data_IF_366667115947
#
_entry.id   IF_366667115947
#
_cell.length_a   1.000
_cell.length_b   1.000
_cell.length_c   1.000
_cell.angle_alpha   90.00
_cell.angle_beta   90.00
_cell.angle_gamma   90.00
#
_symmetry.space_group_name_H-M   'P 1'
#
loop_
_entity.id
_entity.type
_entity.pdbx_description
1 polymer ?
#
# COMPACT_ATOMS: atom_id res chain seq x y z
N UNK A 1 11.06 16.28 44.80
CA UNK A 1 11.83 16.53 43.05
C UNK A 1 12.72 15.20 42.56
N UNK A 2 12.32 14.61 41.91
CA UNK A 2 11.96 14.51 41.05
C UNK A 2 12.85 14.71 39.62
N UNK A 3 12.98 13.53 39.16
CA UNK A 3 14.16 14.07 37.78
C UNK A 3 14.92 13.30 37.88
N UNK A 4 15.46 12.27 36.75
CA UNK A 4 14.48 11.88 35.74
C UNK A 4 15.84 10.02 35.35
N UNK A 5 15.23 9.48 35.63
CA UNK A 5 15.93 8.12 35.07
C UNK A 5 14.52 7.32 34.10
N UNK A 6 14.22 7.82 32.79
CA UNK A 6 13.77 7.65 31.91
C UNK A 6 13.60 8.20 30.51
N UNK A 7 14.59 7.84 29.78
CA UNK A 7 15.13 8.68 28.34
C UNK A 7 15.66 7.35 27.54
N UNK A 8 15.18 6.02 28.00
CA UNK A 8 15.55 4.89 26.97
C UNK A 8 15.17 4.20 26.77
N UNK A 9 13.53 4.10 26.84
CA UNK A 9 12.66 3.02 26.48
C UNK A 9 10.84 3.45 25.77
N UNK A 10 11.44 4.30 24.77
CA UNK A 10 10.30 4.85 23.66
C UNK A 10 10.42 4.15 22.40
N UNK A 11 11.45 4.10 22.14
CA UNK A 11 12.26 4.05 20.47
C UNK A 11 12.39 2.18 20.54
N UNK A 12 12.05 1.00 21.18
CA UNK A 12 12.21 0.24 20.92
C UNK A 12 10.35 -0.85 21.71
N UNK A 13 9.59 0.13 21.44
CA UNK A 13 8.11 -0.90 22.07
C UNK A 13 7.03 -0.72 21.34
N UNK A 14 7.28 -0.01 19.76
CA UNK A 14 6.23 0.18 18.80
C UNK A 14 6.45 -0.32 17.72
N UNK A 15 7.36 -0.86 17.08
CA UNK A 15 7.83 -2.11 16.26
C UNK A 15 7.44 -3.68 16.13
N UNK A 16 6.17 -3.93 16.90
CA UNK A 16 5.65 -5.50 17.05
C UNK A 16 4.20 -5.19 17.17
N UNK A 17 3.97 -4.19 16.09
CA UNK A 17 2.37 -4.31 15.64
C UNK A 17 2.01 -4.78 14.54
N UNK A 18 2.71 -5.26 13.57
CA UNK A 18 2.41 -6.07 12.40
C UNK A 18 2.10 -7.84 12.40
N UNK A 19 1.05 -7.98 11.84
CA UNK A 19 0.35 -9.00 11.71
C UNK A 19 1.53 -10.68 11.37
N UNK A 20 2.19 -11.14 11.75
CA UNK A 20 3.12 -12.37 11.65
C UNK A 20 2.27 -13.80 11.21
N UNK A 21 0.66 -13.62 11.74
CA UNK A 21 -0.05 -14.71 11.31
C UNK A 21 -0.42 -14.15 9.95
N UNK A 22 -0.65 -15.44 8.59
CA UNK A 22 -0.88 -15.17 7.42
C UNK A 22 -2.01 -14.75 7.05
N UNK A 23 -3.42 -15.03 7.84
CA UNK A 23 -4.53 -14.16 8.18
C UNK A 23 -4.91 -13.18 8.46
N UNK A 24 -4.03 -12.67 9.58
CA UNK A 24 -4.29 -11.16 10.02
C UNK A 24 -3.81 -10.24 8.75
N UNK A 25 -2.16 -10.86 8.51
CA UNK A 25 -1.53 -10.47 7.42
C UNK A 25 -2.45 -10.00 5.94
N UNK A 26 -3.02 -11.16 5.66
CA UNK A 26 -4.13 -10.99 4.45
C UNK A 26 -5.40 -9.81 4.69
N UNK A 27 -5.67 -10.34 6.08
CA UNK A 27 -6.93 -9.51 6.71
C UNK A 27 -6.10 -7.77 6.13
N UNK A 28 -4.71 -7.32 7.10
CA UNK A 28 -3.93 -5.97 6.56
C UNK A 28 -4.21 -5.47 5.53
N UNK A 29 -3.64 -6.24 4.68
CA UNK A 29 -3.75 -5.77 3.09
C UNK A 29 -5.27 -5.64 2.42
N UNK A 30 -5.80 -6.23 2.63
CA UNK A 30 -7.49 -5.94 2.71
C UNK A 30 -7.95 -4.78 2.93
N UNK A 31 -7.61 -4.73 4.34
CA UNK A 31 -7.89 -3.61 5.08
C UNK A 31 -7.63 -1.68 4.35
N UNK A 32 -5.93 -1.98 4.50
CA UNK A 32 -5.14 -1.55 3.63
C UNK A 32 -5.89 -0.59 2.72
N UNK A 33 -5.64 -1.73 1.61
CA UNK A 33 -6.22 -1.26 0.45
C UNK A 33 -7.79 -0.69 0.37
N UNK A 34 -8.34 -0.94 1.33
CA UNK A 34 -9.58 0.07 1.35
C UNK A 34 -9.95 1.38 2.58
N UNK A 35 -8.46 1.31 2.73
CA UNK A 35 -8.45 2.61 3.87
C UNK A 35 -6.83 3.41 3.28
N UNK A 36 -6.50 3.55 2.35
CA UNK A 36 -5.04 3.85 2.08
C UNK A 36 -5.32 5.36 2.04
N UNK A 37 -6.09 6.10 2.19
CA UNK A 37 -6.35 7.42 2.65
C UNK A 37 -6.19 7.86 3.97
N UNK A 38 -5.76 7.06 5.06
CA UNK A 38 -5.75 6.94 6.01
C UNK A 38 -4.08 7.19 6.58
N UNK A 39 -3.38 8.28 7.49
CA UNK A 39 -2.28 7.78 8.22
C UNK A 39 -2.15 6.20 8.34
N UNK A 40 -1.00 6.39 8.66
CA UNK A 40 -0.26 4.69 9.34
C UNK A 40 -0.60 4.64 10.69
N UNK A 41 -0.68 5.66 11.66
CA UNK A 41 -1.02 5.53 12.97
C UNK A 41 -2.54 5.12 12.81
N UNK A 42 -3.10 6.24 12.60
CA UNK A 42 -4.99 5.54 12.59
C UNK A 42 -5.34 3.98 11.63
N UNK A 43 -4.14 3.80 10.53
CA UNK A 43 -4.72 3.06 9.92
C UNK A 43 -4.42 1.71 10.97
N UNK A 44 -3.33 1.71 11.40
CA UNK A 44 -3.51 0.81 12.70
C UNK A 44 -3.72 0.54 13.62
N UNK A 45 -4.01 1.65 14.46
CA UNK A 45 -4.70 1.39 15.45
C UNK A 45 -6.77 1.14 15.21
N UNK A 46 -7.12 1.53 13.90
CA UNK A 46 -8.18 1.04 13.59
C UNK A 46 -8.11 -0.34 13.15
N UNK A 47 -7.13 -0.63 12.46
CA UNK A 47 -7.30 -2.21 12.24
C UNK A 47 -7.30 -3.12 13.35
N UNK A 48 -6.71 -3.05 14.42
CA UNK A 48 -6.21 -3.47 15.77
C UNK A 48 -7.71 -3.24 16.67
N UNK A 49 -8.42 -2.04 16.50
CA UNK A 49 -9.67 -2.06 17.52
C UNK A 49 -10.60 -2.65 16.49
N UNK A 50 -10.81 -3.07 15.11
CA UNK A 50 -11.94 -3.68 14.82
C UNK A 50 -11.69 -4.61 14.00
N UNK A 51 -10.22 -5.49 14.28
CA UNK A 51 -10.41 -6.61 14.02
C UNK A 51 -10.40 -6.71 12.46
N UNK A 52 -9.93 -5.55 12.07
CA UNK A 52 -9.83 -5.84 9.68
C UNK A 52 -11.48 -5.74 9.40
N UNK A 53 -12.47 -5.19 10.26
CA UNK A 53 -13.73 -4.56 9.41
C UNK A 53 -13.14 -4.08 8.36
N UNK A 54 -13.76 -4.73 7.09
CA UNK A 54 -13.36 -3.73 5.96
C UNK A 54 -14.97 -3.10 5.64
N UNK A 55 -14.86 -2.08 5.78
CA UNK A 55 -16.44 -1.27 5.35
C UNK A 55 -16.20 -0.97 4.00
N UNK A 56 -17.50 -1.09 3.16
CA UNK A 56 -17.77 -1.26 1.95
C UNK A 56 -17.23 0.15 1.49
N UNK A 57 -16.13 -0.06 0.06
CA UNK A 57 -15.53 1.26 -0.31
C UNK A 57 -16.45 2.07 -0.94
N UNK A 58 -16.35 3.82 -0.84
CA UNK A 58 -17.04 4.43 -1.14
C UNK A 58 -17.46 4.22 -3.12
N UNK A 59 -18.11 3.98 -3.77
CA UNK A 59 -18.43 3.72 -4.91
C UNK A 59 -18.48 5.18 -5.61
N UNK A 60 -17.34 5.45 -6.05
CA UNK A 60 -17.37 6.10 -7.09
C UNK A 60 -17.29 6.26 -8.44
N UNK A 61 -18.50 7.24 -9.35
CA UNK A 61 -19.52 6.80 -10.07
C UNK A 61 -18.99 6.74 -11.21
N UNK A 62 -17.21 6.86 -11.81
CA UNK A 62 -16.87 6.89 -13.28
C UNK A 62 -15.01 6.60 -13.43
N UNK A 63 -14.87 5.75 -12.69
CA UNK A 63 -13.78 5.61 -12.85
C UNK A 63 -12.75 4.68 -14.19
N UNK A 64 -13.41 4.07 -14.98
CA UNK A 64 -12.88 3.17 -16.25
C UNK A 64 -12.66 4.65 -16.99
N UNK A 65 -13.16 6.36 -17.04
CA UNK A 65 -13.00 6.82 -17.62
C UNK A 65 -11.86 7.69 -17.04
N UNK A 66 -11.79 8.14 -15.69
CA UNK A 66 -11.03 9.09 -15.20
C UNK A 66 -9.42 8.03 -15.44
N UNK A 67 -9.58 7.18 -15.12
CA UNK A 67 -8.30 6.09 -15.31
C UNK A 67 -7.36 6.06 -16.63
N UNK A 68 -8.07 5.89 -17.90
CA UNK A 68 -7.65 6.06 -18.92
C UNK A 68 -7.43 7.45 -19.25
N UNK A 69 -8.34 8.50 -18.75
CA UNK A 69 -7.71 10.10 -19.28
C UNK A 69 -6.56 10.38 -18.15
N UNK A 70 -6.83 9.96 -17.45
CA UNK A 70 -5.84 10.55 -15.95
C UNK A 70 -3.95 9.31 -17.01
N UNK A 71 -4.31 8.25 -17.12
CA UNK A 71 -2.74 7.55 -18.14
C UNK A 71 -2.56 8.65 -18.88
N UNK A 72 -3.38 8.72 -20.19
CA UNK A 72 -3.33 9.78 -21.11
C UNK A 72 -2.52 10.85 -21.08
N UNK A 73 -3.15 11.63 -19.59
CA UNK A 73 -2.51 12.81 -19.10
C UNK A 73 -0.83 12.52 -18.32
N UNK A 74 -0.80 11.22 -18.60
CA UNK A 74 0.44 11.24 -17.50
C UNK A 74 1.83 11.67 -18.24
N UNK A 75 2.56 12.75 -17.40
CA UNK A 75 4.12 13.21 -17.70
C UNK A 75 5.19 12.00 -18.50
N UNK A 76 5.04 10.94 -17.92
CA UNK A 76 5.60 9.30 -18.41
C UNK A 76 5.26 8.70 -19.79
N UNK A 77 5.67 9.03 -20.50
CA UNK A 77 5.65 8.11 -22.20
C UNK A 77 5.89 6.81 -22.34
N UNK A 78 5.98 6.23 -21.35
CA UNK A 78 5.98 4.81 -21.57
C UNK A 78 4.91 4.46 -20.21
N UNK A 79 4.15 5.29 -19.77
CA UNK A 79 2.86 4.83 -19.23
C UNK A 79 1.73 4.65 -19.83
N UNK A 80 1.22 3.65 -20.46
CA UNK A 80 0.14 3.38 -20.91
C UNK A 80 -1.48 2.66 -20.40
N UNK A 81 -1.06 2.07 -19.02
CA UNK A 81 -1.79 1.95 -18.17
C UNK A 81 -1.34 2.34 -16.77
N UNK A 82 -2.34 1.69 -15.82
CA UNK A 82 -2.14 2.07 -14.35
C UNK A 82 -0.85 1.48 -13.69
N UNK A 83 -0.57 0.00 -14.16
CA UNK A 83 0.64 -0.87 -13.65
C UNK A 83 2.25 -0.03 -14.31
N UNK A 84 2.12 0.35 -16.26
CA UNK A 84 3.30 0.64 -16.33
C UNK A 84 3.19 2.32 -15.92
N UNK A 85 2.33 2.80 -15.29
CA UNK A 85 2.22 4.41 -14.35
C UNK A 85 2.70 4.01 -13.27
N UNK A 86 2.00 3.11 -11.91
CA UNK A 86 2.50 2.73 -10.65
C UNK A 86 4.10 2.49 -11.00
N UNK A 87 4.44 1.37 -11.54
CA UNK A 87 5.94 0.95 -12.24
C UNK A 87 6.92 2.58 -12.02
N UNK A 88 6.43 3.27 -13.00
CA UNK A 88 7.52 4.52 -13.41
C UNK A 88 7.46 5.25 -12.48
N UNK A 89 6.17 5.83 -11.99
CA UNK A 89 6.25 6.61 -10.83
C UNK A 89 6.79 6.36 -9.32
N UNK A 90 6.56 5.03 -9.16
CA UNK A 90 6.89 4.58 -7.59
C UNK A 90 8.26 4.10 -7.75
N UNK A 91 9.07 3.85 -8.67
CA UNK A 91 10.69 3.34 -8.79
C UNK A 91 11.32 4.70 -8.97
N UNK A 92 10.71 5.72 -9.17
CA UNK A 92 11.94 7.20 -8.54
C UNK A 92 11.81 7.54 -7.19
N UNK A 93 10.78 7.14 -6.89
CA UNK A 93 10.65 7.03 -4.97
C UNK A 93 12.10 5.94 -4.25
N UNK A 94 11.49 4.73 -5.31
CA UNK A 94 12.03 3.40 -4.72
C UNK A 94 13.76 3.53 -4.71
N UNK A 95 14.01 4.32 -5.97
CA UNK A 95 15.71 4.36 -6.22
C UNK A 95 15.95 4.88 -5.12
N UNK A 96 15.57 5.54 -4.12
CA UNK A 96 16.20 6.71 -2.93
C UNK A 96 16.05 5.49 -1.87
N UNK A 97 15.63 4.41 -1.81
CA UNK A 97 15.56 3.41 -1.11
C UNK A 97 16.72 2.47 -0.84
N UNK A 98 17.92 2.62 -0.84
CA UNK A 98 18.88 1.49 -0.87
C UNK A 98 18.86 0.42 -0.01
N UNK A 99 18.06 0.79 1.22
CA UNK A 99 18.56 -0.57 2.17
C UNK A 99 17.29 -1.57 1.87
N UNK A 100 15.96 -1.26 0.78
CA UNK A 100 15.16 -2.10 0.06
C UNK A 100 16.11 -2.67 -1.01
N UNK A 101 15.55 -4.03 -1.16
CA UNK A 101 15.84 -5.20 -2.30
C UNK A 101 15.47 -4.97 -3.61
N UNK A 102 15.73 -5.56 -4.63
CA UNK A 102 15.28 -5.65 -5.84
C UNK A 102 13.37 -5.98 -5.96
N UNK A 103 13.34 -7.07 -4.75
CA UNK A 103 12.63 -8.32 -4.86
C UNK A 103 11.45 -6.93 -3.85
N UNK A 104 11.92 -6.70 -2.81
CA UNK A 104 11.23 -5.25 -1.75
C UNK A 104 10.46 -4.71 -2.60
N UNK A 105 11.35 -4.01 -3.48
CA UNK A 105 10.83 -2.45 -3.91
C UNK A 105 9.88 -3.12 -5.43
N UNK A 106 9.76 -4.50 -5.61
CA UNK A 106 8.67 -4.64 -6.23
C UNK A 106 7.58 -4.92 -6.27
N UNK A 107 7.95 -5.81 -4.77
CA UNK A 107 6.61 -5.99 -4.12
C UNK A 107 6.21 -4.60 -3.58
N UNK A 108 6.71 -3.47 -3.20
CA UNK A 108 6.49 -1.91 -2.99
C UNK A 108 4.90 -1.97 -4.21
N UNK A 109 5.45 -1.81 -5.44
CA UNK A 109 4.65 -1.55 -6.75
C UNK A 109 3.37 -2.56 -6.45
N UNK A 110 3.43 -3.52 -6.06
CA UNK A 110 2.68 -4.38 -6.37
C UNK A 110 1.41 -4.26 -5.75
N UNK A 111 1.66 -4.26 -4.36
CA UNK A 111 0.94 -3.35 -3.00
C UNK A 111 0.20 -1.95 -3.73
N UNK A 112 1.19 -1.26 -4.13
CA UNK A 112 0.22 0.13 -4.57
C UNK A 112 -0.55 -0.17 -5.84
N UNK A 113 -0.44 -0.97 -6.40
CA UNK A 113 -1.20 -1.58 -7.94
C UNK A 113 -2.24 -1.77 -7.12
N UNK A 114 -2.12 -2.70 -6.34
CA UNK A 114 -2.99 -3.44 -5.67
C UNK A 114 -4.28 -2.48 -4.71
N UNK A 115 -3.99 -1.86 -4.50
CA UNK A 115 -4.49 -0.39 -3.31
C UNK A 115 -5.04 0.16 -4.04
N UNK A 116 -4.91 0.53 -5.57
CA UNK A 116 -5.09 1.67 -6.49
C UNK A 116 -6.44 0.79 -7.34
N UNK A 117 -5.58 -0.76 -7.49
CA UNK A 117 -6.99 -1.16 -8.23
C UNK A 117 -8.37 -1.39 -7.61
N UNK A 118 -8.13 -1.86 -6.54
CA UNK A 118 -9.14 -2.05 -5.16
C UNK A 118 -10.31 -0.55 -4.90
N UNK A 119 -9.28 0.49 -4.79
CA UNK A 119 -9.88 2.05 -4.90
C UNK A 119 -10.76 2.50 -6.18
N UNK A 120 -9.91 2.07 -7.32
CA UNK A 120 -10.86 2.20 -8.93
C UNK A 120 -11.75 0.71 -9.06
N UNK A 121 -11.99 -0.25 -8.40
CA UNK A 121 -12.66 -1.03 -8.38
C UNK A 121 -12.66 -2.22 -10.01
N UNK A 122 -11.05 -2.00 -9.83
CA UNK A 122 -10.36 -2.81 -10.64
C UNK A 122 -10.28 -4.15 -11.36
N UNK A 123 -10.92 -5.01 -9.97
CA UNK A 123 -10.61 -6.07 -9.69
C UNK A 123 -11.37 -7.07 -10.40
N UNK A 124 -11.12 -7.99 -11.15
CA UNK A 124 -11.53 -9.11 -11.67
C UNK A 124 -12.85 -9.86 -10.53
N UNK A 125 -13.42 -10.77 -11.34
CA UNK A 125 -14.07 -11.61 -10.08
C UNK A 125 -13.71 -12.81 -9.10
N UNK A 126 -12.15 -12.67 -9.39
CA UNK A 126 -11.16 -13.50 -8.57
C UNK A 126 -10.50 -12.73 -7.48
N UNK A 127 -10.80 -11.20 -7.70
CA UNK A 127 -10.20 -10.10 -6.60
C UNK A 127 -8.79 -9.51 -7.06
N UNK A 128 -8.60 -10.02 -8.23
CA UNK A 128 -7.24 -9.53 -8.86
C UNK A 128 -7.13 -8.59 -9.96
N UNK A 129 -5.98 -8.00 -10.00
CA UNK A 129 -5.56 -6.81 -11.43
C UNK A 129 -4.73 -7.33 -11.70
N UNK A 130 -4.36 -7.84 -13.05
CA UNK A 130 -3.69 -7.99 -13.99
C UNK A 130 -2.13 -9.39 -13.33
N UNK A 131 -3.20 -10.01 -12.73
CA UNK A 131 -2.53 -11.25 -11.88
C UNK A 131 -2.23 -10.97 -10.80
N UNK A 132 -2.52 -9.36 -10.25
CA UNK A 132 -1.30 -9.06 -9.21
C UNK A 132 -3.05 -9.43 -8.24
N UNK A 133 -3.25 -10.58 -7.22
CA UNK A 133 -3.97 -10.40 -6.30
C UNK A 133 -3.58 -11.01 -4.40
N UNK A 134 -4.43 -10.76 -3.40
CA UNK A 134 -4.15 -10.47 -2.04
C UNK A 134 -2.92 -12.26 -1.87
N UNK A 135 -3.52 -12.96 -2.24
CA UNK A 135 -2.82 -14.28 -2.31
C UNK A 135 -0.94 -14.26 -3.06
N UNK A 136 -1.00 -13.62 -4.10
CA UNK A 136 -0.27 -13.37 -4.98
C UNK A 136 1.07 -12.41 -3.91
N UNK A 137 0.46 -11.46 -3.62
CA UNK A 137 1.02 -10.45 -2.60
C UNK A 137 1.61 -10.90 -0.95
N UNK A 138 1.06 -12.28 -0.98
CA UNK A 138 1.17 -13.32 0.33
C UNK A 138 2.15 -14.28 -0.13
N UNK A 139 2.29 -14.95 -1.06
CA UNK A 139 3.72 -15.11 -1.43
C UNK A 139 4.63 -14.78 -1.90
N UNK A 140 5.03 -13.90 -2.40
CA UNK A 140 6.18 -12.86 -2.98
C UNK A 140 6.42 -12.21 -1.65
N UNK A 141 5.50 -11.97 -0.71
CA UNK A 141 6.29 -10.98 0.74
C UNK A 141 6.45 -12.27 1.67
N UNK A 142 6.20 -13.54 1.61
CA UNK A 142 7.36 -14.88 2.18
C UNK A 142 8.77 -14.38 1.61
N UNK A 143 8.64 -14.67 0.27
CA UNK A 143 10.16 -14.66 -0.24
C UNK A 143 10.58 -13.45 0.15
N UNK A 144 10.15 -11.99 0.27
CA UNK A 144 10.86 -11.04 0.71
C UNK A 144 10.55 -11.05 2.19
N UNK A 145 10.55 -11.40 2.72
CA UNK A 145 11.01 -11.63 4.44
C UNK A 145 10.13 -10.55 4.78
N UNK A 146 9.12 -10.35 4.69
CA UNK A 146 7.66 -9.61 5.39
C UNK A 146 8.00 -9.18 7.01
N UNK A 147 9.04 -9.45 7.40
CA UNK A 147 9.54 -9.28 9.09
C UNK A 147 9.73 -7.72 8.83
N UNK A 148 10.10 -6.79 7.72
CA UNK A 148 10.20 -5.34 7.73
C UNK A 148 8.95 -4.81 7.48
N UNK A 149 8.28 -5.22 7.85
CA UNK A 149 7.04 -4.80 7.51
C UNK A 149 6.45 -3.25 7.70
N UNK A 150 6.91 -2.64 8.69
CA UNK A 150 6.60 -1.42 8.72
C UNK A 150 6.83 -0.34 7.71
N UNK A 151 7.94 -0.40 7.48
CA UNK A 151 8.93 0.60 6.31
C UNK A 151 8.18 0.49 5.24
N UNK A 152 8.01 -1.16 4.75
CA UNK A 152 7.62 -1.53 3.57
C UNK A 152 5.61 -1.17 3.46
N UNK A 153 5.27 -1.38 4.63
CA UNK A 153 3.45 -0.97 4.23
C UNK A 153 3.96 0.41 4.25
N UNK A 154 4.29 1.08 5.12
CA UNK A 154 4.09 2.64 4.84
C UNK A 154 4.76 3.23 3.52
N UNK A 155 5.81 2.76 2.91
CA UNK A 155 6.06 2.77 1.53
C UNK A 155 4.84 2.51 0.71
N UNK A 156 4.73 1.69 0.99
CA UNK A 156 3.51 1.19 -0.16
C UNK A 156 1.97 2.58 0.10
N UNK A 157 1.99 2.54 1.31
CA UNK A 157 0.97 3.54 1.77
C UNK A 157 1.24 4.99 1.00
N UNK A 158 1.95 5.11 1.31
CA UNK A 158 2.46 6.54 0.47
C UNK A 158 2.62 6.43 -0.70
N UNK A 159 2.94 5.76 -1.45
CA UNK A 159 2.94 5.51 -3.11
C UNK A 159 1.52 5.95 -3.76
N UNK A 160 0.82 5.12 -3.04
CA UNK A 160 -0.65 4.76 -3.25
C UNK A 160 -1.57 5.94 -3.02
N UNK A 161 -1.29 6.79 -2.02
CA UNK A 161 -2.01 8.14 -1.49
C UNK A 161 -1.29 9.21 -2.93
N UNK A 162 0.04 9.00 -3.27
CA UNK A 162 0.46 10.25 -4.02
C UNK A 162 0.34 9.92 -5.18
N UNK A 163 0.19 8.81 -5.73
CA UNK A 163 -0.58 8.77 -7.02
C UNK A 163 -1.88 8.93 -7.23
N UNK A 164 -2.83 8.82 -5.96
CA UNK A 164 -3.91 8.87 -5.83
C UNK A 164 -4.46 10.52 -5.98
N UNK A 165 -3.73 11.42 -5.25
CA UNK A 165 -3.49 13.39 -5.38
C UNK A 165 -3.21 13.38 -6.49
N UNK A 166 -2.11 12.10 -7.13
CA UNK A 166 -2.11 12.87 -8.58
C UNK A 166 -2.77 12.56 -9.81
N UNK A 167 -3.91 12.10 -9.42
CA UNK A 167 -5.17 11.21 -10.09
C UNK A 167 -6.12 12.48 -10.14
N UNK A 168 -6.40 12.99 -8.88
CA UNK A 168 -7.48 14.20 -8.55
C UNK A 168 -7.19 15.78 -8.90
N UNK A 169 -5.80 15.58 -8.98
CA UNK A 169 -5.45 17.48 -9.30
C UNK A 169 -5.24 18.16 -10.74
N UNK A 170 -5.95 17.16 -11.63
CA UNK A 170 -6.55 17.13 -13.14
C UNK A 170 -7.80 18.00 -13.53
#
# INVERSE_FOLDING_TARGET
MIGGKHESRTLTRDVAGLPRDPSLLESFLRYQAAHFDEDWDSLIQHFMTHRGEVKPLVQVVQFETDVSAFVAASPFEAAHDLLTYTQTFGQVGLNKLPQLSTNEKALVIEVALFNLATRFQLLDQEGAYQSISVSSLLEKGRAANLVMCTVWLITCLTVSVVILNSFFEL
#
